data_IF_595600570602
#
_entry.id   IF_595600570602
#
_cell.length_a   1.000
_cell.length_b   1.000
_cell.length_c   1.000
_cell.angle_alpha   90.00
_cell.angle_beta   90.00
_cell.angle_gamma   90.00
#
_symmetry.space_group_name_H-M   'P 1'
#
loop_
_entity.id
_entity.type
_entity.pdbx_description
1 polymer ?
#
# COMPACT_ATOMS: atom_id res chain seq x y z
N UNK A 1 -11.78 10.97 34.73
CA UNK A 1 -10.62 11.35 33.97
C UNK A 1 -10.03 10.38 32.89
N UNK A 2 -9.98 10.47 31.68
CA UNK A 2 -9.61 9.39 30.72
C UNK A 2 -10.01 8.08 30.41
N UNK A 3 -10.99 7.89 29.42
CA UNK A 3 -11.17 6.81 28.89
C UNK A 3 -11.87 6.92 27.52
N UNK A 4 -11.35 7.99 26.94
CA UNK A 4 -11.72 8.77 25.64
C UNK A 4 -10.56 8.33 24.61
N UNK A 5 -9.42 7.73 25.11
CA UNK A 5 -8.50 8.00 24.07
C UNK A 5 -8.16 6.16 23.85
N UNK A 6 -8.62 5.37 23.98
CA UNK A 6 -8.05 3.87 23.86
C UNK A 6 -9.39 3.71 22.23
N UNK A 7 -10.49 4.35 22.29
CA UNK A 7 -11.74 4.07 21.87
C UNK A 7 -11.65 4.69 20.08
N UNK A 8 -10.85 5.32 19.92
CA UNK A 8 -10.15 6.43 19.02
C UNK A 8 -9.87 5.75 17.88
N UNK A 9 -8.59 5.55 18.59
CA UNK A 9 -7.46 4.50 18.16
C UNK A 9 -8.00 2.88 17.54
N UNK A 10 -8.62 2.63 18.18
CA UNK A 10 -9.16 1.52 17.46
C UNK A 10 -10.33 1.65 16.85
N UNK A 11 -11.12 2.47 17.10
CA UNK A 11 -12.12 2.48 15.77
C UNK A 11 -11.31 2.63 14.64
N UNK A 12 -10.43 4.00 14.89
CA UNK A 12 -9.49 4.59 13.34
C UNK A 12 -8.58 3.15 12.44
N UNK A 13 -8.08 2.21 13.63
CA UNK A 13 -7.31 1.23 12.89
C UNK A 13 -8.79 0.32 12.60
N UNK A 14 -9.79 0.01 13.02
CA UNK A 14 -10.78 -1.31 12.49
C UNK A 14 -11.30 -0.32 10.78
N UNK A 15 -11.70 1.17 11.19
CA UNK A 15 -12.23 1.96 10.13
C UNK A 15 -10.88 1.58 8.66
N UNK A 16 -9.79 1.81 9.32
CA UNK A 16 -8.68 1.86 7.88
C UNK A 16 -8.22 0.33 7.89
N UNK A 17 -8.79 -0.80 8.27
CA UNK A 17 -8.65 -1.97 7.98
C UNK A 17 -9.74 -2.40 6.66
N UNK A 18 -10.94 -1.97 7.51
CA UNK A 18 -11.86 -2.43 6.70
C UNK A 18 -11.83 -1.54 5.43
N UNK A 19 -11.33 -0.59 5.03
CA UNK A 19 -11.05 0.60 4.07
C UNK A 19 -10.21 0.10 3.11
N UNK A 20 -8.83 -0.68 3.46
CA UNK A 20 -7.60 -1.68 3.02
C UNK A 20 -8.25 -2.66 2.77
N UNK A 21 -8.93 -3.40 3.08
CA UNK A 21 -9.69 -4.80 2.77
C UNK A 21 -10.63 -4.44 1.93
N UNK A 22 -11.73 -3.26 1.72
CA UNK A 22 -12.55 -3.66 0.42
C UNK A 22 -12.06 -2.65 -0.96
N UNK A 23 -11.09 -2.21 -0.36
CA UNK A 23 -10.08 -1.92 -1.26
C UNK A 23 -9.54 -3.39 -2.30
N UNK A 24 -8.83 -4.21 -1.59
CA UNK A 24 -7.86 -5.26 -1.95
C UNK A 24 -9.09 -6.14 -2.43
N UNK A 25 -10.61 -6.10 -2.53
CA UNK A 25 -11.73 -6.87 -2.47
C UNK A 25 -11.96 -6.50 -4.15
N UNK A 26 -12.25 -5.14 -4.27
CA UNK A 26 -12.45 -4.32 -5.49
C UNK A 26 -11.38 -5.01 -6.46
N UNK A 27 -10.24 -4.68 -6.01
CA UNK A 27 -9.22 -5.14 -7.11
C UNK A 27 -9.18 -6.39 -7.33
N UNK A 28 -9.75 -7.42 -6.39
CA UNK A 28 -9.72 -8.59 -6.69
C UNK A 28 -10.87 -9.08 -7.69
N UNK A 29 -12.27 -8.44 -7.32
CA UNK A 29 -13.39 -8.77 -8.15
C UNK A 29 -12.92 -8.54 -9.91
N UNK A 30 -12.56 -6.96 -9.80
CA UNK A 30 -12.42 -6.60 -11.26
C UNK A 30 -11.03 -7.39 -11.70
N UNK A 31 -9.77 -7.59 -11.04
CA UNK A 31 -9.19 -8.76 -12.09
C UNK A 31 -10.00 -10.26 -11.97
N UNK A 32 -10.70 -10.82 -11.46
CA UNK A 32 -11.22 -12.00 -11.39
C UNK A 32 -12.77 -11.88 -12.56
N UNK A 33 -13.76 -11.13 -12.98
CA UNK A 33 -14.73 -10.80 -13.66
C UNK A 33 -13.91 -10.60 -14.89
N UNK A 34 -13.01 -10.01 -15.30
CA UNK A 34 -12.38 -10.11 -16.85
C UNK A 34 -11.11 -9.98 -17.21
N UNK A 35 -9.99 -11.28 -16.35
CA UNK A 35 -8.80 -11.47 -16.83
C UNK A 35 -8.91 -12.29 -18.43
N UNK A 36 -8.26 -11.13 -19.59
CA UNK A 36 -8.00 -12.02 -20.34
C UNK A 36 -6.95 -12.57 -20.57
N UNK A 37 -7.16 -13.93 -20.82
CA UNK A 37 -5.58 -14.95 -20.40
C UNK A 37 -4.35 -14.42 -21.07
N UNK A 38 -4.86 -13.74 -21.87
CA UNK A 38 -3.56 -13.01 -23.08
C UNK A 38 -2.86 -11.86 -22.76
N UNK A 39 -3.42 -11.66 -21.66
CA UNK A 39 -2.86 -10.57 -21.03
C UNK A 39 -2.19 -11.02 -19.45
N UNK A 40 -2.46 -11.68 -19.04
CA UNK A 40 -1.86 -12.16 -17.36
C UNK A 40 -0.27 -12.65 -17.63
N UNK A 41 0.32 -12.60 -18.71
CA UNK A 41 1.72 -12.85 -18.99
C UNK A 41 2.67 -11.60 -18.66
N UNK A 42 1.93 -10.65 -18.45
CA UNK A 42 2.27 -9.41 -18.75
C UNK A 42 1.87 -8.34 -16.78
N UNK A 43 1.39 -9.51 -16.26
CA UNK A 43 0.97 -9.19 -15.02
C UNK A 43 2.42 -9.74 -13.67
N UNK A 44 2.23 -8.72 -12.78
CA UNK A 44 3.15 -9.16 -11.78
C UNK A 44 2.81 -10.33 -11.40
N UNK A 45 3.70 -11.36 -11.07
CA UNK A 45 3.60 -12.68 -10.44
C UNK A 45 3.06 -12.90 -8.87
N UNK A 46 3.66 -11.11 -8.60
CA UNK A 46 3.01 -11.17 -7.23
C UNK A 46 3.24 -9.62 -6.57
N UNK A 47 2.03 -9.11 -5.87
CA UNK A 47 2.01 -7.87 -5.83
C UNK A 47 1.93 -7.98 -4.30
N UNK A 48 3.00 -6.66 -3.67
CA UNK A 48 2.81 -6.84 -2.48
C UNK A 48 2.40 -5.46 -1.89
N UNK A 49 1.28 -5.28 -0.44
CA UNK A 49 0.61 -4.38 -0.18
C UNK A 49 1.03 -3.87 1.22
N UNK A 50 1.27 -2.60 1.73
CA UNK A 50 1.50 -2.60 2.91
C UNK A 50 1.00 -0.81 2.68
N UNK A 51 0.52 -0.91 4.19
CA UNK A 51 0.28 0.51 4.87
C UNK A 51 1.15 0.96 6.31
N UNK A 52 1.82 2.14 6.31
CA UNK A 52 2.06 2.86 7.10
C UNK A 52 1.30 4.52 7.93
N UNK A 53 1.29 4.34 8.97
CA UNK A 53 0.42 5.78 9.43
C UNK A 53 1.54 6.49 9.44
N UNK A 54 1.26 7.59 9.46
CA UNK A 54 2.29 8.61 9.28
C UNK A 54 1.97 10.32 10.26
N UNK A 55 2.34 11.04 10.92
CA UNK A 55 1.68 12.36 11.26
C UNK A 55 2.41 13.38 9.97
N UNK A 56 1.05 13.82 10.01
CA UNK A 56 0.77 15.05 8.67
C UNK A 56 2.85 16.10 8.60
N UNK A 57 2.48 15.86 7.05
CA UNK A 57 3.48 16.43 6.81
C UNK A 57 4.43 15.86 5.51
N UNK A 58 5.78 15.95 5.13
CA UNK A 58 5.73 15.62 3.66
C UNK A 58 7.33 14.81 3.96
N UNK A 59 7.06 13.68 3.08
CA UNK A 59 7.78 12.80 3.19
C UNK A 59 8.86 12.06 1.84
N UNK A 60 10.00 11.47 2.13
CA UNK A 60 10.51 10.63 0.99
C UNK A 60 10.30 9.31 1.24
N UNK A 61 9.93 8.36 0.44
CA UNK A 61 10.23 6.91 0.66
C UNK A 61 11.35 6.36 -0.03
N UNK A 62 12.13 5.43 0.38
CA UNK A 62 12.92 4.65 -0.34
C UNK A 62 12.28 3.20 -0.07
N UNK A 63 12.18 2.83 -1.25
CA UNK A 63 11.81 1.30 -1.79
C UNK A 63 12.92 0.65 -2.39
N UNK A 64 13.11 -0.54 -1.88
CA UNK A 64 14.84 -1.21 -1.78
C UNK A 64 14.09 -2.34 -2.19
N UNK A 65 14.21 -2.88 -2.87
CA UNK A 65 13.90 -4.11 -3.76
C UNK A 65 15.47 -5.22 -3.38
N UNK A 66 15.16 -6.45 -2.89
CA UNK A 66 16.35 -7.63 -2.52
C UNK A 66 15.88 -8.92 -2.59
N UNK A 67 17.09 -9.94 -3.51
CA UNK A 67 16.53 -10.91 -3.62
C UNK A 67 16.66 -11.97 -2.91
N UNK A 68 16.82 -12.87 -2.92
CA UNK A 68 16.76 -14.27 -1.70
C UNK A 68 17.78 -14.27 -0.77
N UNK A 69 19.08 -13.69 -1.55
CA UNK A 69 20.55 -13.39 -0.79
C UNK A 69 20.61 -12.17 -0.10
N UNK A 70 19.44 -11.57 0.04
CA UNK A 70 19.41 -10.32 0.43
C UNK A 70 20.24 -8.78 -0.31
N UNK A 71 20.62 -9.03 -1.74
CA UNK A 71 21.51 -8.50 -2.18
C UNK A 71 20.27 -7.38 -2.96
N UNK A 72 20.89 -6.22 -2.99
CA UNK A 72 19.72 -4.90 -3.64
C UNK A 72 19.88 -5.27 -5.53
N UNK A 73 18.62 -5.57 -5.79
CA UNK A 73 18.40 -5.75 -7.44
C UNK A 73 18.02 -4.70 -7.50
N UNK A 74 16.90 -3.29 -6.98
CA UNK A 74 16.44 -2.21 -7.57
C UNK A 74 16.12 -1.21 -6.22
N UNK A 75 16.09 0.05 -6.92
CA UNK A 75 15.38 1.02 -5.60
C UNK A 75 15.04 2.25 -6.33
N UNK A 76 14.13 2.63 -5.49
CA UNK A 76 13.37 3.75 -6.18
C UNK A 76 13.05 4.76 -5.01
N UNK A 77 12.99 5.82 -5.01
CA UNK A 77 13.04 7.20 -4.43
C UNK A 77 11.65 7.62 -4.69
N UNK A 78 10.62 7.62 -4.04
CA UNK A 78 9.66 8.59 -4.18
C UNK A 78 9.56 10.05 -3.34
N UNK A 79 10.24 10.81 -3.95
CA UNK A 79 9.98 12.06 -3.29
C UNK A 79 8.61 12.99 -3.22
N UNK A 80 8.32 13.69 -2.13
CA UNK A 80 7.72 14.88 -1.96
C UNK A 80 6.12 14.16 -1.48
N UNK A 81 6.17 13.02 -0.67
CA UNK A 81 4.88 12.17 -0.37
C UNK A 81 4.09 13.09 1.03
N UNK A 82 2.73 13.55 0.44
CA UNK A 82 2.45 14.45 1.05
C UNK A 82 1.36 13.60 1.93
N UNK A 83 1.87 13.74 3.17
CA UNK A 83 0.48 12.97 4.72
C UNK A 83 -0.54 14.44 4.91
N UNK A 84 -2.15 14.16 4.10
CA UNK A 84 -2.74 15.70 5.05
C UNK A 84 -3.78 14.52 5.84
N UNK A 85 -4.31 15.06 6.32
CA UNK A 85 -5.77 14.72 7.30
C UNK A 85 -6.66 14.57 6.15
N UNK A 86 -6.79 13.65 6.65
CA UNK A 86 -8.86 12.60 5.58
C UNK A 86 -8.07 12.10 4.14
N UNK A 87 -6.85 12.54 3.95
CA UNK A 87 -6.62 11.73 2.77
C UNK A 87 -5.67 10.53 2.63
N UNK A 88 -5.84 9.41 2.22
CA UNK A 88 -5.04 8.38 1.71
C UNK A 88 -4.17 8.76 0.42
N UNK A 89 -3.13 8.61 0.70
CA UNK A 89 -2.01 8.62 -0.13
C UNK A 89 -1.23 6.83 -0.47
N UNK A 90 -1.78 7.07 -1.84
CA UNK A 90 -1.48 5.84 -2.77
C UNK A 90 -0.51 6.00 -3.49
N UNK A 91 0.83 5.23 -3.30
CA UNK A 91 1.92 5.39 -4.63
C UNK A 91 2.19 3.58 -4.35
N UNK A 92 2.99 3.53 -6.03
CA UNK A 92 3.11 2.19 -6.60
C UNK A 92 4.88 2.36 -6.54
N UNK A 93 5.37 1.25 -6.57
CA UNK A 93 6.85 1.05 -7.46
C UNK A 93 6.95 -0.10 -7.87
N UNK A 94 7.44 0.02 -8.70
CA UNK A 94 7.95 -1.55 -9.64
C UNK A 94 9.18 -1.88 -9.94
N UNK A 95 9.46 -3.64 -9.64
CA UNK A 95 10.67 -3.65 -9.91
C UNK A 95 10.36 -4.06 -11.81
N UNK A 96 11.78 -3.42 -12.28
CA UNK A 96 11.39 -3.78 -13.79
C UNK A 96 11.99 -4.81 -14.24
N UNK A 97 12.58 -6.18 -13.75
CA UNK A 97 13.38 -7.49 -13.86
C UNK A 97 13.04 -8.14 -14.15
#
# INVERSE_FOLDING_TARGET
MSSNAETREEANSIQFYGTLLSFASRIFNEASEQADVRLSHFYPDMAWVGGVDLPVGTYDAHVVYRDRSGRIIHEQILTGLEVAPGNLGLWESVCPL
#
